data_IF_301520815281
#
_entry.id   IF_301520815281
#
_cell.length_a   1.000
_cell.length_b   1.000
_cell.length_c   1.000
_cell.angle_alpha   90.00
_cell.angle_beta   90.00
_cell.angle_gamma   90.00
#
_symmetry.space_group_name_H-M   'P 1'
#
loop_
_entity.id
_entity.type
_entity.pdbx_description
1 polymer ?
#
# COMPACT_ATOMS: atom_id res chain seq x y z
N UNK A 1 18.24 1.53 -26.55
CA UNK A 1 18.90 2.95 -25.64
C UNK A 1 18.18 2.28 -24.07
N UNK A 2 18.73 1.64 -23.26
CA UNK A 2 18.07 1.17 -22.10
C UNK A 2 17.66 2.34 -20.71
N UNK A 3 16.49 2.26 -20.94
CA UNK A 3 15.77 3.10 -19.48
C UNK A 3 16.25 2.55 -18.14
N UNK A 4 16.95 3.40 -17.35
CA UNK A 4 17.53 2.56 -15.84
C UNK A 4 16.73 3.67 -15.22
N UNK A 5 15.88 3.34 -13.77
CA UNK A 5 15.72 4.26 -12.92
C UNK A 5 15.89 3.78 -11.67
N UNK A 6 16.66 4.68 -10.73
CA UNK A 6 16.63 4.48 -9.53
C UNK A 6 15.99 5.38 -8.56
N UNK A 7 15.45 4.22 -7.42
CA UNK A 7 14.37 4.82 -6.32
C UNK A 7 14.98 5.42 -5.03
N UNK A 8 14.81 6.45 -4.18
CA UNK A 8 15.19 6.44 -3.12
C UNK A 8 14.57 5.68 -2.06
N UNK A 9 15.35 4.82 -1.56
CA UNK A 9 14.76 4.14 -0.31
C UNK A 9 15.15 4.81 1.23
N UNK A 10 14.02 5.42 1.94
CA UNK A 10 14.93 5.29 3.21
C UNK A 10 15.61 5.29 3.86
N UNK A 11 16.12 5.80 4.73
CA UNK A 11 17.75 5.13 5.30
C UNK A 11 17.29 4.33 6.43
N UNK A 12 17.72 3.14 6.93
CA UNK A 12 17.77 2.50 8.52
C UNK A 12 18.58 3.15 9.35
N UNK A 13 18.05 3.65 10.26
CA UNK A 13 19.19 3.62 11.61
C UNK A 13 19.34 2.33 11.98
N UNK A 14 20.16 2.29 13.05
CA UNK A 14 20.58 1.08 13.43
C UNK A 14 19.57 0.28 14.48
N UNK A 15 19.25 1.31 15.66
CA UNK A 15 17.56 0.70 16.14
C UNK A 15 16.42 -0.21 15.41
N UNK A 16 16.19 0.92 13.90
CA UNK A 16 15.10 0.23 13.50
C UNK A 16 15.45 -0.95 12.62
N UNK A 17 17.01 -0.91 12.35
CA UNK A 17 17.30 -2.62 11.78
C UNK A 17 17.00 -3.75 13.08
N UNK A 18 17.28 -3.33 14.10
CA UNK A 18 17.49 -4.13 15.49
C UNK A 18 15.88 -4.21 15.69
N UNK A 19 15.24 -3.34 15.77
CA UNK A 19 13.49 -3.74 15.73
C UNK A 19 13.14 -4.62 14.55
N UNK A 20 13.84 -4.72 13.59
CA UNK A 20 12.82 -5.24 12.63
C UNK A 20 13.52 -6.83 12.85
N UNK A 21 14.67 -7.01 13.24
CA UNK A 21 15.42 -8.45 13.74
C UNK A 21 14.84 -8.72 14.42
N UNK A 22 14.23 -7.99 15.70
CA UNK A 22 13.35 -8.85 16.68
C UNK A 22 12.19 -8.91 16.24
N UNK A 23 11.68 -8.35 15.24
CA UNK A 23 10.34 -8.71 15.15
C UNK A 23 10.12 -10.06 14.11
N UNK A 24 11.35 -9.92 13.13
CA UNK A 24 11.54 -11.55 12.68
C UNK A 24 12.03 -12.37 13.18
N UNK A 25 12.61 -12.60 14.11
CA UNK A 25 13.19 -13.65 15.38
C UNK A 25 11.81 -13.87 16.06
N UNK A 26 10.86 -13.27 16.36
CA UNK A 26 9.73 -13.33 17.00
C UNK A 26 8.74 -13.99 15.97
N UNK A 27 9.01 -14.10 14.89
CA UNK A 27 7.97 -15.31 13.73
C UNK A 27 8.77 -16.07 13.58
N UNK A 28 9.67 -16.72 14.44
CA UNK A 28 10.62 -18.08 13.71
C UNK A 28 10.28 -18.85 14.88
N UNK A 29 9.76 -20.47 15.18
CA UNK A 29 9.38 -20.78 15.75
C UNK A 29 10.70 -22.40 15.78
N UNK A 30 11.21 -22.88 16.59
CA UNK A 30 11.94 -24.22 16.80
C UNK A 30 10.68 -25.67 16.13
N UNK A 31 10.19 -26.22 15.38
CA UNK A 31 10.12 -27.16 14.99
C UNK A 31 10.73 -28.41 15.64
N UNK A 32 9.48 -29.33 16.29
CA UNK A 32 9.84 -30.85 16.34
C UNK A 32 11.62 -31.53 16.05
N UNK A 33 11.33 -31.76 14.52
CA UNK A 33 12.23 -31.85 14.52
C UNK A 33 14.20 -31.06 14.40
N UNK A 34 13.83 -30.18 15.00
CA UNK A 34 15.46 -29.24 15.31
C UNK A 34 15.40 -27.47 14.32
N UNK A 35 14.54 -27.75 13.26
CA UNK A 35 14.66 -26.99 12.00
C UNK A 35 13.92 -25.71 12.84
N UNK A 36 13.88 -24.17 12.14
CA UNK A 36 13.47 -22.90 12.15
C UNK A 36 12.15 -23.02 11.38
N UNK A 37 10.98 -22.59 11.36
CA UNK A 37 9.66 -22.49 10.52
C UNK A 37 9.62 -21.18 10.72
N UNK A 38 8.46 -20.33 10.01
CA UNK A 38 8.24 -19.28 10.06
C UNK A 38 6.68 -20.02 10.90
N UNK A 39 6.31 -18.81 11.80
CA UNK A 39 4.69 -18.75 12.25
C UNK A 39 3.81 -18.76 11.16
N UNK A 40 2.84 -19.52 10.67
CA UNK A 40 1.98 -19.89 9.90
C UNK A 40 1.08 -18.31 9.89
N UNK A 41 0.82 -17.92 10.58
CA UNK A 41 0.25 -16.45 10.49
C UNK A 41 -1.11 -17.12 10.23
N UNK A 42 -2.17 -17.99 10.86
CA UNK A 42 -3.38 -17.91 10.09
C UNK A 42 -4.35 -17.25 11.20
N UNK A 43 -3.49 -16.74 12.29
CA UNK A 43 -4.65 -16.08 12.83
C UNK A 43 -4.36 -14.20 12.83
N UNK A 44 -3.56 -14.35 12.05
CA UNK A 44 -3.28 -12.91 11.58
C UNK A 44 -4.17 -12.51 10.60
N UNK A 45 -5.08 -11.26 10.28
CA UNK A 45 -5.48 -10.16 9.74
C UNK A 45 -4.46 -9.14 9.19
N UNK A 46 -3.91 -8.74 8.22
CA UNK A 46 -2.52 -7.32 7.72
C UNK A 46 -4.20 -6.90 7.46
N UNK A 47 -4.03 -5.20 7.79
CA UNK A 47 -4.90 -4.50 7.72
C UNK A 47 -3.72 -3.49 6.88
N UNK A 48 -3.64 -2.71 5.90
CA UNK A 48 -3.19 -1.49 5.17
C UNK A 48 -4.30 -0.69 4.55
N UNK A 49 -3.63 0.62 4.57
CA UNK A 49 -4.32 2.17 4.18
C UNK A 49 -3.45 2.71 3.21
N UNK A 50 -3.99 2.27 1.81
CA UNK A 50 -3.54 3.27 0.81
C UNK A 50 -4.22 4.16 -0.11
N UNK A 51 -3.87 5.24 0.07
CA UNK A 51 -4.57 6.52 -1.63
C UNK A 51 -3.84 6.25 -2.56
N UNK A 52 -5.27 5.81 -3.57
CA UNK A 52 -5.51 6.18 -4.59
C UNK A 52 -5.83 7.26 -5.10
N UNK A 53 -4.50 8.15 -6.75
CA UNK A 53 -5.04 9.05 -7.52
C UNK A 53 -5.99 8.57 -8.48
N UNK A 54 -7.75 9.56 -8.48
CA UNK A 54 -8.37 9.23 -9.54
C UNK A 54 -7.51 9.41 -10.69
N UNK A 55 -6.39 10.24 -10.96
CA UNK A 55 -5.73 10.24 -12.04
C UNK A 55 -4.62 10.22 -12.02
N UNK A 56 -3.43 9.60 -12.68
CA UNK A 56 -1.91 9.99 -12.63
C UNK A 56 -1.86 11.07 -13.42
N UNK A 57 -0.83 11.46 -12.96
CA UNK A 57 -0.40 12.83 -13.25
C UNK A 57 0.38 13.04 -14.74
N UNK A 58 1.32 11.92 -15.24
CA UNK A 58 1.51 11.94 -15.79
C UNK A 58 1.08 10.32 -16.63
N UNK A 59 0.43 10.14 -17.94
CA UNK A 59 -0.17 8.89 -18.13
C UNK A 59 -0.29 8.69 -19.79
N UNK A 60 0.61 7.55 -20.39
CA UNK A 60 1.29 7.16 -21.37
C UNK A 60 -0.28 6.91 -22.17
N UNK A 61 -0.46 7.16 -23.67
CA UNK A 61 -1.47 6.75 -24.31
C UNK A 61 -0.50 6.45 -25.46
N UNK A 62 -1.38 5.35 -25.79
CA UNK A 62 -1.35 4.83 -27.55
C UNK A 62 -2.27 5.88 -28.40
N UNK A 63 -2.08 6.43 -28.90
CA UNK A 63 -2.85 6.87 -30.16
C UNK A 63 -2.30 6.61 -31.62
N UNK A 64 -3.69 6.15 -32.36
CA UNK A 64 -3.27 5.93 -33.78
C UNK A 64 -2.87 7.42 -35.00
N UNK A 65 -2.53 7.56 -35.91
CA UNK A 65 -1.69 8.89 -36.52
C UNK A 65 -3.19 9.84 -36.54
N UNK A 66 -4.29 9.53 -37.03
CA UNK A 66 -5.27 10.57 -36.84
C UNK A 66 -5.97 10.83 -35.45
N UNK A 67 -5.62 10.17 -34.93
CA UNK A 67 -6.24 10.33 -33.07
C UNK A 67 -6.25 11.46 -32.39
N UNK A 68 -6.90 12.41 -32.24
CA UNK A 68 -6.35 13.38 -31.34
C UNK A 68 -6.09 13.12 -29.95
N UNK A 69 -5.18 14.01 -29.17
CA UNK A 69 -4.63 13.88 -27.85
C UNK A 69 -5.47 13.73 -27.12
N UNK A 70 -5.65 13.08 -25.93
CA UNK A 70 -6.63 13.25 -24.73
C UNK A 70 -6.35 14.17 -23.98
N UNK A 71 -7.57 15.37 -23.93
CA UNK A 71 -7.32 16.71 -23.01
C UNK A 71 -7.77 16.24 -21.38
N UNK A 72 -6.57 16.79 -20.60
CA UNK A 72 -6.62 16.35 -19.23
C UNK A 72 -6.26 17.67 -18.48
N UNK A 73 -7.49 18.18 -17.64
CA UNK A 73 -6.84 19.34 -17.41
C UNK A 73 -7.06 19.44 -15.64
N UNK A 74 -6.22 19.62 -15.02
CA UNK A 74 -6.95 19.56 -13.69
C UNK A 74 -5.82 21.29 -13.13
N UNK A 75 -5.76 22.25 -12.13
CA UNK A 75 -5.93 23.16 -11.61
C UNK A 75 -4.30 23.08 -10.95
N UNK A 76 -3.73 21.96 -10.69
CA UNK A 76 -2.03 21.43 -9.89
C UNK A 76 -2.43 20.18 -9.63
N UNK A 77 -1.41 19.37 -9.66
CA UNK A 77 -1.07 18.22 -8.89
C UNK A 77 -1.84 17.90 -7.76
N UNK A 78 -1.45 18.80 -6.63
CA UNK A 78 -2.05 18.37 -5.12
C UNK A 78 -3.38 18.31 -5.47
N UNK A 79 -4.05 18.91 -6.53
CA UNK A 79 -5.99 18.72 -6.42
C UNK A 79 -6.17 17.86 -7.50
N UNK A 80 -5.64 17.27 -7.68
CA UNK A 80 -6.15 15.24 -8.15
C UNK A 80 -6.74 15.06 -6.98
N UNK A 81 -7.92 13.94 -7.41
CA UNK A 81 -8.73 13.51 -6.38
C UNK A 81 -7.99 12.57 -5.53
N UNK A 82 -7.92 12.35 -4.02
CA UNK A 82 -7.49 11.37 -3.73
C UNK A 82 -8.39 10.42 -3.11
N UNK A 83 -8.67 8.87 -3.16
CA UNK A 83 -9.85 8.19 -2.23
C UNK A 83 -8.50 7.34 -0.99
N UNK A 84 -9.11 7.26 -0.44
CA UNK A 84 -7.99 5.96 0.89
C UNK A 84 -8.92 5.04 0.87
N UNK A 85 -8.13 3.84 0.50
CA UNK A 85 -9.28 2.49 1.09
C UNK A 85 -8.11 2.02 1.56
N UNK A 86 -8.80 1.33 3.06
CA UNK A 86 -8.53 0.32 4.00
C UNK A 86 -8.97 -1.19 3.47
N UNK A 87 -7.44 -1.95 3.12
CA UNK A 87 -7.24 -3.03 2.58
C UNK A 87 -7.63 -4.26 3.79
N UNK A 88 -8.40 -5.35 3.97
CA UNK A 88 -7.62 -6.41 5.26
C UNK A 88 -7.83 -7.91 4.33
N UNK A 89 -6.37 -8.22 4.31
CA UNK A 89 -6.30 -9.56 4.14
C UNK A 89 -5.48 -10.52 4.78
N UNK A 90 -5.83 -11.40 4.99
CA UNK A 90 -5.23 -12.72 5.53
C UNK A 90 -4.89 -13.62 4.94
N UNK A 91 -3.99 -14.53 5.08
CA UNK A 91 -3.43 -15.56 4.65
C UNK A 91 -4.17 -16.64 3.59
N UNK A 92 -4.00 -16.97 2.38
CA UNK A 92 -4.82 -17.56 1.72
C UNK A 92 -5.01 -19.07 2.27
N UNK A 93 -5.67 -20.31 2.08
CA UNK A 93 -6.30 -21.18 2.91
C UNK A 93 -7.24 -21.95 2.29
N UNK A 94 -6.78 -23.49 2.63
CA UNK A 94 -7.93 -24.08 1.83
C UNK A 94 -9.23 -24.46 3.03
N UNK A 95 -10.10 -24.63 2.64
CA UNK A 95 -11.38 -24.67 3.55
C UNK A 95 -11.79 -26.24 3.68
N UNK A 96 -11.88 -27.17 4.78
CA UNK A 96 -12.00 -28.28 4.63
C UNK A 96 -13.43 -28.77 4.42
N UNK A 97 -13.86 -27.85 5.15
CA UNK A 97 -15.46 -28.19 5.30
C UNK A 97 -16.44 -27.66 4.09
N UNK A 98 -15.89 -26.81 3.81
CA UNK A 98 -16.67 -25.90 2.38
C UNK A 98 -16.42 -26.25 1.12
N UNK A 99 -15.01 -27.22 1.52
CA UNK A 99 -14.41 -28.05 -0.19
C UNK A 99 -13.29 -26.64 -0.50
N UNK A 100 -13.61 -25.63 -0.21
CA UNK A 100 -13.45 -24.37 -0.83
C UNK A 100 -11.86 -23.33 -0.68
N UNK A 101 -11.05 -22.93 -1.67
CA UNK A 101 -10.36 -21.61 -1.08
C UNK A 101 -10.58 -20.11 -1.08
N UNK A 102 -10.30 -20.27 0.32
CA UNK A 102 -10.02 -18.85 0.53
C UNK A 102 -9.28 -18.27 -0.06
N UNK A 103 -9.36 -17.46 -0.96
CA UNK A 103 -7.86 -16.23 -1.39
C UNK A 103 -7.26 -15.07 -0.26
N UNK A 104 -8.01 -15.09 1.09
CA UNK A 104 -7.25 -14.27 1.61
C UNK A 104 -8.10 -13.18 1.89
N UNK A 105 -8.88 -12.43 1.04
CA UNK A 105 -9.34 -11.08 0.93
C UNK A 105 -10.42 -10.96 1.91
N UNK A 106 -10.72 -10.31 2.72
CA UNK A 106 -11.66 -10.27 4.04
C UNK A 106 -12.24 -9.09 3.18
N UNK A 107 -11.74 -7.50 2.68
CA UNK A 107 -12.49 -6.90 2.49
C UNK A 107 -11.31 -5.67 1.71
N UNK A 108 -12.03 -4.76 1.36
CA UNK A 108 -11.70 -3.41 0.77
C UNK A 108 -12.80 -2.03 1.43
N UNK A 109 -12.37 -1.26 2.09
CA UNK A 109 -13.02 -0.05 2.59
C UNK A 109 -13.02 1.17 1.73
N UNK A 110 -13.91 2.32 1.39
CA UNK A 110 -13.39 3.22 1.02
C UNK A 110 -13.62 4.28 2.71
N UNK A 111 -12.44 5.30 2.62
CA UNK A 111 -13.18 6.41 3.40
C UNK A 111 -13.66 7.11 2.90
N UNK A 112 -15.26 7.44 3.08
CA UNK A 112 -15.92 8.88 2.38
C UNK A 112 -15.94 9.64 3.65
N UNK A 113 -14.82 10.21 4.08
CA UNK A 113 -14.78 11.13 5.10
C UNK A 113 -13.80 12.23 3.97
N UNK A 114 -14.94 13.43 3.98
CA UNK A 114 -14.57 14.44 2.96
C UNK A 114 -13.47 15.84 4.59
N UNK A 115 -12.26 14.89 4.39
CA UNK A 115 -11.39 15.97 5.52
C UNK A 115 -10.89 16.78 4.46
N UNK A 116 -10.89 18.08 5.01
CA UNK A 116 -10.39 19.24 4.45
C UNK A 116 -9.14 19.26 4.63
N UNK A 117 -8.33 18.91 3.43
CA UNK A 117 -6.41 18.62 3.62
C UNK A 117 -5.82 19.47 4.48
N UNK A 118 -5.84 18.77 5.45
CA UNK A 118 -4.57 19.50 6.24
C UNK A 118 -2.70 19.70 5.74
N UNK A 119 -3.31 20.85 5.51
CA UNK A 119 -1.88 21.62 4.85
C UNK A 119 -1.18 22.25 5.93
N UNK A 120 -0.27 21.27 6.42
CA UNK A 120 1.06 22.22 7.44
C UNK A 120 1.91 22.87 6.53
N UNK A 121 1.90 24.21 6.31
CA UNK A 121 1.88 25.29 5.00
C UNK A 121 2.70 26.42 6.60
N UNK A 122 4.19 26.56 6.41
CA UNK A 122 4.86 27.64 7.26
C UNK A 122 3.87 28.69 7.28
N UNK A 123 3.75 29.12 6.59
CA UNK A 123 3.29 30.65 5.98
C UNK A 123 1.46 30.79 6.48
N UNK A 124 0.72 29.76 7.26
CA UNK A 124 -0.69 29.86 7.56
C UNK A 124 -0.53 29.95 8.71
N UNK A 125 -1.51 30.72 9.33
CA UNK A 125 -1.69 31.61 10.44
C UNK A 125 -2.12 29.99 11.42
N UNK A 126 -2.18 29.92 12.66
CA UNK A 126 -2.76 28.76 13.18
C UNK A 126 -4.26 29.69 13.92
N UNK A 127 -5.25 29.32 13.27
CA UNK A 127 -6.41 29.46 14.45
C UNK A 127 -6.51 29.02 15.54
N UNK A 128 -6.65 29.62 16.16
CA UNK A 128 -6.64 29.48 17.91
C UNK A 128 -7.77 28.69 18.23
#
# INVERSE_FOLDING_TARGET
MKKISSTVKPTLTDKNKMDRLKFCLYKVNLANNGDLLFDDLYDYVHIDEKWFYLTKVKRSYYLMLNEEKPERNCKSKPFITKIMFMAAVARPRYDAHRKLYFDGKIGIWLFVYQEPAQKNSKNRAKEQ
#
